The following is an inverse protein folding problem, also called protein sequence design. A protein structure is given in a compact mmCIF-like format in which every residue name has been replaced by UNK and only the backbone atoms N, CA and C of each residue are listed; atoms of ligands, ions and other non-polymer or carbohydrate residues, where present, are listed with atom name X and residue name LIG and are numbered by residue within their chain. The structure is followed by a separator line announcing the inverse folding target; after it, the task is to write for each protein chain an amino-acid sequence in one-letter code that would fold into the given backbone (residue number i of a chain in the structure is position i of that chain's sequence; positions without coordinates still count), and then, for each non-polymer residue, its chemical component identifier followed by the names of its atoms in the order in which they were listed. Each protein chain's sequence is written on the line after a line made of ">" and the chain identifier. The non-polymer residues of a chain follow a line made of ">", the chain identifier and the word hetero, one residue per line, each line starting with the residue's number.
data_IF_946530817816
#
_entry.id   IF_946530817816
#
_cell.length_a   1.000
_cell.length_b   1.000
_cell.length_c   1.000
_cell.angle_alpha   90.00
_cell.angle_beta   90.00
_cell.angle_gamma   90.00
#
_symmetry.space_group_name_H-M   'P 1'
#
loop_
_entity.id
_entity.type
_entity.pdbx_description
1 polymer ?
#
# COMPACT_ATOMS: atom_id res chain seq x y z
N UNK A 1 15.93 -5.19 2.97
CA UNK A 1 15.06 -4.95 2.35
C UNK A 1 13.54 -5.30 2.27
N UNK A 2 13.36 -5.25 3.55
CA UNK A 2 11.62 -6.09 4.07
C UNK A 2 10.66 -4.99 4.04
N UNK A 3 10.34 -4.85 3.03
CA UNK A 3 9.21 -3.66 2.07
C UNK A 3 8.29 -4.35 1.03
N UNK A 4 7.33 -4.22 0.99
CA UNK A 4 6.43 -4.44 -0.16
C UNK A 4 5.56 -3.11 -0.63
N UNK A 5 5.52 -2.77 -1.57
CA UNK A 5 4.83 -1.82 -2.61
C UNK A 5 3.83 -2.11 -3.17
N UNK A 6 3.07 -1.36 -3.12
CA UNK A 6 1.41 -1.60 -3.28
C UNK A 6 0.98 -0.22 -4.59
N UNK A 7 0.98 -0.39 -5.54
CA UNK A 7 0.57 1.14 -6.89
C UNK A 7 -0.44 1.15 -7.44
N UNK A 8 -1.41 1.91 -7.26
CA UNK A 8 -2.47 2.18 -8.00
C UNK A 8 -2.32 2.92 -9.59
N UNK A 9 -2.92 2.54 -10.30
CA UNK A 9 -2.81 3.10 -11.56
C UNK A 9 -2.77 4.27 -11.28
N UNK A 10 -1.50 5.30 -11.69
CA UNK A 10 -1.18 6.50 -11.65
C UNK A 10 0.04 6.96 -12.25
N UNK A 11 0.51 8.04 -12.10
CA UNK A 11 2.16 8.64 -12.99
C UNK A 11 3.07 8.11 -12.40
N UNK A 12 2.86 7.76 -11.12
CA UNK A 12 4.20 6.97 -10.41
C UNK A 12 4.26 5.78 -11.12
N UNK A 13 3.33 4.80 -11.29
CA UNK A 13 3.06 3.60 -11.99
C UNK A 13 3.68 3.40 -13.44
N UNK A 14 3.44 4.11 -14.38
CA UNK A 14 3.46 4.47 -15.58
C UNK A 14 4.85 4.66 -15.62
N UNK A 15 6.05 5.60 -14.74
CA UNK A 15 6.56 6.17 -15.39
C UNK A 15 8.01 4.96 -14.42
N UNK A 16 7.17 4.18 -13.64
CA UNK A 16 8.42 2.90 -12.81
C UNK A 16 7.99 1.89 -13.23
N UNK A 17 6.91 1.32 -14.31
CA UNK A 17 6.44 -0.21 -14.62
C UNK A 17 6.25 -0.60 -15.75
N UNK A 18 6.63 0.38 -16.61
CA UNK A 18 5.96 0.65 -17.97
C UNK A 18 6.57 -0.61 -19.01
N UNK A 19 5.56 -1.10 -19.91
CA UNK A 19 5.69 -2.45 -20.58
C UNK A 19 6.55 -3.74 -20.53
N UNK A 20 6.68 -3.93 -19.23
CA UNK A 20 7.51 -5.20 -18.30
C UNK A 20 8.73 -4.39 -18.06
N UNK A 21 9.16 -3.33 -18.22
CA UNK A 21 10.09 -2.53 -16.87
C UNK A 21 9.89 -2.07 -16.02
N UNK A 22 10.36 -2.65 -14.78
CA UNK A 22 10.46 -2.45 -13.22
C UNK A 22 11.61 -1.77 -13.16
N UNK A 23 11.18 -0.45 -12.39
CA UNK A 23 12.54 0.06 -11.97
C UNK A 23 12.54 -0.55 -9.98
N UNK A 24 11.65 -1.39 -9.72
CA UNK A 24 11.68 -1.76 -8.47
C UNK A 24 12.68 -3.26 -8.17
N UNK A 25 13.19 -3.51 -6.75
CA UNK A 25 14.41 -4.42 -6.71
C UNK A 25 13.76 -4.88 -5.54
N UNK A 26 12.30 -4.95 -5.05
CA UNK A 26 11.76 -5.12 -4.00
C UNK A 26 9.87 -5.48 -4.28
N UNK A 27 9.53 -6.49 -3.88
CA UNK A 27 8.63 -7.20 -4.16
C UNK A 27 7.53 -5.72 -4.28
N UNK A 28 6.38 -5.50 -5.84
CA UNK A 28 6.35 -4.78 -5.56
C UNK A 28 4.75 -5.15 -6.48
N UNK A 29 3.83 -4.82 -6.59
CA UNK A 29 2.04 -5.07 -7.20
C UNK A 29 1.58 -4.03 -7.93
N UNK A 30 1.49 -3.94 -9.05
CA UNK A 30 -0.03 -2.56 -9.36
C UNK A 30 -1.01 -3.32 -9.07
N UNK A 31 -2.37 -2.27 -8.82
CA UNK A 31 -3.54 -3.02 -8.59
C UNK A 31 -3.96 -1.38 -9.61
N UNK A 32 -5.48 -1.87 -9.07
CA UNK A 32 -6.76 -0.66 -10.05
C UNK A 32 -6.73 0.86 -9.54
N UNK A 33 -6.71 1.80 -9.90
CA UNK A 33 -7.05 2.87 -9.59
C UNK A 33 -7.69 3.40 -8.36
N UNK A 34 -8.50 2.66 -8.10
CA UNK A 34 -9.07 3.19 -6.99
C UNK A 34 -9.10 2.13 -5.44
N UNK A 35 -8.49 0.59 -5.40
CA UNK A 35 -8.30 -0.14 -4.38
C UNK A 35 -6.70 -0.75 -4.03
N UNK A 36 -5.94 0.18 -4.07
CA UNK A 36 -4.37 -0.44 -4.05
C UNK A 36 -4.56 -0.60 -2.66
N UNK A 37 -5.01 0.59 -1.48
CA UNK A 37 -4.96 0.73 -0.08
C UNK A 37 -5.33 -0.63 0.39
N UNK A 38 -6.69 -1.08 -0.10
CA UNK A 38 -7.13 -2.10 0.70
C UNK A 38 -6.26 -3.76 0.21
N UNK A 39 -5.72 -3.28 -0.72
CA UNK A 39 -4.64 -4.47 -1.15
C UNK A 39 -3.46 -4.20 -0.29
N UNK A 40 -2.72 -3.08 0.33
CA UNK A 40 -1.65 -3.00 1.10
C UNK A 40 -2.22 -3.30 2.00
N UNK A 41 -3.42 -3.05 2.75
CA UNK A 41 -4.19 -3.87 4.15
C UNK A 41 -3.97 -5.33 4.11
N UNK A 42 -4.53 -6.12 2.87
CA UNK A 42 -4.55 -7.56 3.24
C UNK A 42 -3.26 -7.86 3.09
N UNK A 43 -2.48 -7.24 2.54
CA UNK A 43 -1.23 -8.26 2.52
C UNK A 43 -0.65 -8.02 3.78
N UNK A 44 -0.59 -7.25 4.36
CA UNK A 44 0.11 -6.65 6.18
C UNK A 44 -0.67 -7.70 6.66
N UNK A 45 -2.08 -7.58 6.78
CA UNK A 45 -2.81 -8.40 7.38
C UNK A 45 -2.68 -10.31 7.64
N UNK A 46 -2.43 -10.26 5.99
CA UNK A 46 -1.82 -11.80 5.77
C UNK A 46 -0.88 -12.40 6.90
N UNK A 47 0.75 -11.49 6.23
CA UNK A 47 1.69 -11.32 6.96
C UNK A 47 1.39 -12.06 8.67
N UNK A 48 0.81 -10.89 9.06
CA UNK A 48 0.33 -11.19 10.79
C UNK A 48 -0.17 -12.11 11.07
N UNK A 49 -1.57 -12.46 10.04
CA UNK A 49 -1.82 -13.98 10.33
C UNK A 49 -1.23 -15.52 9.93
N UNK A 50 0.00 -15.35 8.93
CA UNK A 50 0.48 -16.43 8.74
C UNK A 50 1.67 -16.28 9.95
N UNK A 51 2.57 -15.17 10.62
CA UNK A 51 2.96 -15.52 11.66
C UNK A 51 2.53 -15.74 12.38
N UNK A 52 0.86 -15.22 12.84
CA UNK A 52 0.89 -15.77 14.19
C UNK A 52 0.05 -17.23 14.25
N UNK A 53 -0.25 -18.30 12.79
CA UNK A 53 -0.12 -19.32 12.94
C UNK A 53 1.10 -20.18 12.58
N UNK A 54 2.15 -19.52 12.37
CA UNK A 54 3.78 -20.31 12.82
C UNK A 54 3.84 -20.67 11.26
N UNK A 55 2.84 -20.30 10.16
CA UNK A 55 3.23 -20.28 9.12
C UNK A 55 4.30 -19.67 8.01
N UNK A 56 4.81 -18.83 8.53
CA UNK A 56 5.67 -17.71 8.43
C UNK A 56 6.59 -17.08 9.40
N UNK A 57 8.36 -17.84 9.06
CA UNK A 57 8.77 -17.62 10.05
C UNK A 57 9.69 -16.32 10.20
N UNK A 58 9.95 -15.33 9.26
CA UNK A 58 10.27 -13.94 8.69
C UNK A 58 9.73 -12.99 9.87
N UNK A 59 10.27 -11.69 9.20
CA UNK A 59 9.84 -10.54 9.99
C UNK A 59 8.71 -10.17 9.06
N UNK A 60 7.60 -9.66 9.49
CA UNK A 60 6.45 -9.49 8.86
C UNK A 60 7.17 -7.99 7.83
N UNK A 61 6.67 -7.97 7.06
CA UNK A 61 7.05 -6.37 5.95
C UNK A 61 6.50 -5.40 6.03
N UNK A 62 7.08 -4.41 5.89
CA UNK A 62 6.59 -3.26 5.82
C UNK A 62 6.16 -2.77 4.22
N UNK A 63 4.57 -2.58 4.82
CA UNK A 63 3.92 -2.02 3.18
C UNK A 63 3.51 -1.27 3.14
N UNK A 64 3.98 -0.65 2.05
CA UNK A 64 3.95 0.52 1.39
C UNK A 64 2.59 0.78 0.53
N UNK A 65 1.91 1.67 0.40
CA UNK A 65 1.05 1.81 -0.29
C UNK A 65 1.43 3.36 -1.34
N UNK A 66 1.25 3.10 -1.94
CA UNK A 66 1.66 4.36 -3.41
C UNK A 66 0.52 4.69 -4.07
N UNK A 67 -0.74 6.28 -4.01
CA UNK A 67 -1.37 6.65 -4.33
C UNK A 67 -1.48 8.12 -5.02
N UNK A 68 -2.23 8.13 -6.40
CA UNK A 68 -1.21 9.71 -6.58
C UNK A 68 -3.31 10.52 -5.75
N UNK A 69 -3.35 11.73 -6.41
CA UNK A 69 -4.23 12.91 -5.64
C UNK A 69 -5.59 11.99 -5.45
N UNK A 70 -5.83 11.58 -7.06
CA UNK A 70 -7.17 11.05 -7.84
C UNK A 70 -7.47 9.62 -6.88
N UNK A 71 -6.65 8.84 -6.79
CA UNK A 71 -6.67 7.20 -5.93
C UNK A 71 -7.14 7.75 -4.21
N UNK A 72 -6.60 9.09 -3.69
CA UNK A 72 -6.49 9.12 -2.25
C UNK A 72 -7.86 10.18 -1.98
N UNK A 73 -8.11 10.82 -2.77
CA UNK A 73 -9.13 12.22 -2.76
C UNK A 73 -10.46 11.75 -3.61
N UNK A 74 -10.49 11.39 -4.44
CA UNK A 74 -11.69 11.00 -5.47
C UNK A 74 -12.13 9.26 -5.83
N UNK A 75 -11.39 8.65 -6.62
CA UNK A 75 -12.21 7.72 -6.86
C UNK A 75 -11.97 5.92 -5.40
N UNK A 76 -10.61 6.69 -5.16
CA UNK A 76 -10.16 5.94 -4.07
C UNK A 76 -10.29 6.17 -2.75
N UNK A 77 -10.82 7.08 -2.30
CA UNK A 77 -10.99 7.71 -1.03
C UNK A 77 -11.69 6.45 -0.23
N UNK A 78 -12.94 5.94 -0.55
CA UNK A 78 -13.60 4.79 0.79
C UNK A 78 -12.62 3.47 0.36
N UNK A 79 -11.76 3.30 -0.68
CA UNK A 79 -10.76 2.13 -0.23
C UNK A 79 -9.76 2.85 0.79
N UNK A 80 -9.21 3.93 0.93
CA UNK A 80 -7.94 4.22 1.64
C UNK A 80 -8.43 4.19 2.98
N UNK A 81 -9.90 5.25 2.80
CA UNK A 81 -10.74 5.44 4.35
C UNK A 81 -10.75 3.58 5.03
N UNK A 82 -11.36 2.96 4.46
CA UNK A 82 -11.96 1.60 4.56
C UNK A 82 -10.50 0.83 5.18
N UNK A 83 -9.14 1.03 4.61
CA UNK A 83 -8.17 0.03 4.83
C UNK A 83 -7.64 0.51 6.42
N UNK A 84 -7.60 2.33 6.22
CA UNK A 84 -6.97 2.64 7.56
C UNK A 84 -8.22 2.23 9.16
N UNK A 85 -9.32 2.20 8.76
CA UNK A 85 -10.06 2.14 9.74
C UNK A 85 -9.93 0.77 10.42
N UNK A 86 -9.58 -0.35 9.60
CA UNK A 86 -9.67 -1.92 9.66
C UNK A 86 -8.18 -1.77 10.32
N UNK A 87 -7.42 -1.37 10.15
CA UNK A 87 -5.80 -1.41 10.54
C UNK A 87 -5.01 -0.06 11.08
N UNK A 88 -5.93 -0.05 12.62
CA UNK A 88 -5.04 0.85 13.40
C UNK A 88 -3.51 1.67 13.48
N UNK A 89 -2.81 0.73 12.21
CA UNK A 89 -1.70 1.08 12.02
C UNK A 89 -1.14 1.76 10.78
N UNK A 90 -2.15 1.97 10.03
CA UNK A 90 -1.88 2.79 8.29
C UNK A 90 -1.51 4.09 8.72
N UNK A 91 -0.66 4.89 8.65
CA UNK A 91 0.17 6.34 8.62
C UNK A 91 -0.38 7.34 7.24
N UNK A 92 -1.31 7.73 7.24
CA UNK A 92 -1.39 9.17 5.67
C UNK A 92 0.17 10.15 6.48
N UNK A 93 0.46 9.53 5.67
CA UNK A 93 1.45 10.73 5.30
C UNK A 93 1.26 12.07 4.63
N UNK A 94 0.47 12.71 5.09
CA UNK A 94 0.37 14.33 4.28
C UNK A 94 1.08 15.33 5.29
N UNK A 95 1.87 16.31 4.41
CA UNK A 95 2.42 17.52 5.41
C UNK A 95 1.51 18.60 6.09
N UNK A 96 0.51 18.50 5.72
CA UNK A 96 -0.67 19.24 6.64
C UNK A 96 -1.29 18.72 8.24
N UNK A 97 -1.30 17.11 8.28
CA UNK A 97 -1.70 16.61 9.42
C UNK A 97 -0.18 15.97 10.27
N UNK A 98 1.01 16.81 9.67
CA UNK A 98 1.81 17.19 10.44
C UNK A 98 1.15 18.20 11.78
N UNK A 99 0.87 18.85 11.69
CA UNK A 99 0.76 20.01 12.62
C UNK A 99 -1.27 20.20 12.97
N UNK A 100 -1.67 19.08 13.05
CA UNK A 100 -2.74 18.53 13.87
C UNK A 100 -2.43 17.96 14.87
N UNK A 101 -1.83 18.78 15.67
CA UNK A 101 -2.15 18.26 17.13
C UNK A 101 -3.01 18.18 17.86
#
# INVERSE_FOLDING_TARGET
>A
NNVIYVNNTSCAEVSTSKDNVISWKVPWVHHLFESGATVADAISTTYKILKAKGLYNGKIPYVVHIGGDGSTYDIGFQFLKAAIIRTSTMVEMNVYLKDQK
#
